data_IF_068502957810
#
_entry.id   IF_068502957810
#
_cell.length_a   1.000
_cell.length_b   1.000
_cell.length_c   1.000
_cell.angle_alpha   90.00
_cell.angle_beta   90.00
_cell.angle_gamma   90.00
#
_symmetry.space_group_name_H-M   'P 1'
#
loop_
_entity.id
_entity.type
_entity.pdbx_description
1 polymer ?
#
# COMPACT_ATOMS: atom_id res chain seq x y z
N UNK A 1 58.15 -9.03 28.71
CA UNK A 1 56.96 -9.10 27.58
C UNK A 1 55.95 -8.42 27.95
N UNK A 2 55.88 -7.06 27.69
CA UNK A 2 54.40 -6.02 28.18
C UNK A 2 53.72 -6.42 27.28
N UNK A 3 52.45 -6.31 28.22
CA UNK A 3 51.31 -7.01 27.59
C UNK A 3 50.74 -5.13 27.07
N UNK A 4 51.15 -4.35 25.84
CA UNK A 4 50.84 -3.38 25.60
C UNK A 4 48.95 -3.07 25.76
N UNK A 5 48.69 -2.65 25.44
CA UNK A 5 46.78 -2.22 25.75
C UNK A 5 46.12 -2.59 24.20
N UNK A 6 45.44 -3.53 23.89
CA UNK A 6 44.90 -3.33 22.57
C UNK A 6 43.49 -2.03 22.40
N UNK A 7 43.89 -1.25 23.07
CA UNK A 7 43.49 0.04 22.66
C UNK A 7 44.85 1.04 22.31
N UNK A 8 45.92 0.29 22.08
CA UNK A 8 46.99 1.56 20.98
C UNK A 8 46.38 2.28 20.11
N UNK A 9 46.82 3.78 20.23
CA UNK A 9 46.08 4.66 18.81
C UNK A 9 47.26 4.47 17.71
N UNK A 10 48.29 3.26 17.46
CA UNK A 10 48.96 3.42 16.63
C UNK A 10 47.89 2.57 15.79
N UNK A 11 48.17 2.71 14.23
CA UNK A 11 47.28 1.76 13.86
C UNK A 11 48.26 0.88 13.39
N UNK A 12 47.29 -0.58 13.87
CA UNK A 12 47.80 -2.02 13.67
C UNK A 12 47.17 -2.26 12.22
N UNK A 13 47.70 -2.61 11.18
CA UNK A 13 47.44 -3.31 9.61
C UNK A 13 46.13 -4.51 10.02
N UNK A 14 45.97 -5.00 11.04
CA UNK A 14 45.44 -6.14 11.25
C UNK A 14 43.81 -6.16 12.73
N UNK A 15 42.36 -6.60 12.01
CA UNK A 15 41.40 -6.30 13.07
C UNK A 15 41.56 -6.98 14.18
N UNK A 16 41.71 -6.19 15.54
CA UNK A 16 41.72 -7.05 16.41
C UNK A 16 40.79 -8.68 16.90
N UNK A 17 39.82 -7.94 16.26
CA UNK A 17 38.92 -9.39 16.46
C UNK A 17 37.66 -9.32 15.17
N UNK A 18 37.78 -10.18 15.15
CA UNK A 18 36.82 -10.49 13.57
C UNK A 18 35.16 -10.56 13.66
N UNK A 19 34.41 -10.00 13.15
CA UNK A 19 32.77 -10.04 12.86
C UNK A 19 32.72 -10.71 12.01
N UNK A 20 31.53 -11.52 11.83
CA UNK A 20 30.66 -11.88 10.72
C UNK A 20 29.26 -12.12 10.89
N UNK A 21 28.64 -12.57 9.55
CA UNK A 21 27.14 -12.98 10.11
C UNK A 21 26.87 -14.35 9.24
N UNK A 22 26.01 -14.60 9.73
CA UNK A 22 25.43 -15.91 9.04
C UNK A 22 24.22 -15.84 7.77
N UNK A 23 24.09 -14.56 7.19
CA UNK A 23 23.58 -14.12 6.18
C UNK A 23 24.06 -14.46 4.80
N UNK A 24 23.38 -15.69 3.76
CA UNK A 24 23.89 -16.57 2.46
C UNK A 24 23.99 -15.78 1.51
N UNK A 25 22.71 -15.02 1.39
CA UNK A 25 22.71 -13.75 0.45
C UNK A 25 21.42 -14.49 -0.18
N UNK A 26 20.64 -15.39 0.24
CA UNK A 26 19.40 -15.34 -0.68
C UNK A 26 18.19 -14.29 -0.03
N UNK A 27 17.30 -14.07 -1.66
CA UNK A 27 16.31 -13.52 -1.43
C UNK A 27 15.23 -13.40 -0.23
N UNK A 28 15.27 -12.29 0.94
CA UNK A 28 13.98 -12.44 1.99
C UNK A 28 12.82 -11.72 1.41
N UNK A 29 11.75 -12.44 1.99
CA UNK A 29 10.16 -12.24 1.73
C UNK A 29 9.17 -11.58 2.90
N UNK A 30 10.23 -12.24 4.14
CA UNK A 30 9.41 -11.48 5.26
C UNK A 30 10.53 -11.30 6.36
N UNK A 31 11.02 -10.43 7.39
CA UNK A 31 11.74 -9.93 8.54
C UNK A 31 12.60 -11.67 8.99
N UNK A 32 13.74 -11.58 8.63
CA UNK A 32 14.63 -12.87 8.76
C UNK A 32 15.46 -12.66 9.59
N UNK A 33 15.83 -13.34 10.75
CA UNK A 33 17.11 -13.17 11.29
C UNK A 33 18.40 -13.64 10.74
N UNK A 34 18.89 -12.56 11.38
CA UNK A 34 20.83 -13.03 10.89
C UNK A 34 21.32 -12.74 12.36
N UNK A 35 22.50 -13.59 12.22
CA UNK A 35 23.06 -13.66 13.37
C UNK A 35 24.64 -13.59 13.32
N UNK A 36 24.77 -12.31 13.93
CA UNK A 36 26.03 -11.72 13.68
C UNK A 36 27.01 -11.98 15.15
N UNK A 37 28.04 -12.64 14.50
CA UNK A 37 28.87 -13.50 15.76
C UNK A 37 30.49 -12.72 15.52
N UNK A 38 31.26 -12.68 16.88
CA UNK A 38 32.39 -11.75 16.59
C UNK A 38 33.67 -13.00 17.56
N UNK A 39 34.56 -12.44 16.99
CA UNK A 39 35.82 -13.39 17.77
C UNK A 39 35.68 -13.15 19.71
N UNK A 40 36.02 -14.47 20.21
CA UNK A 40 36.18 -14.47 21.34
C UNK A 40 37.47 -13.82 21.85
N UNK A 41 37.30 -12.54 22.90
CA UNK A 41 38.19 -11.86 23.36
C UNK A 41 37.57 -11.18 24.86
N UNK A 42 39.05 -11.42 25.55
CA UNK A 42 38.76 -10.81 27.00
C UNK A 42 39.45 -9.16 26.89
N UNK A 43 39.07 -8.29 27.47
CA UNK A 43 39.08 -6.80 27.56
C UNK A 43 39.26 -6.54 28.83
N UNK A 44 39.99 -5.66 29.36
CA UNK A 44 40.08 -5.07 30.90
C UNK A 44 39.40 -4.18 30.89
N UNK A 45 38.50 -3.85 32.20
CA UNK A 45 37.81 -3.16 32.14
C UNK A 45 36.22 -2.96 30.70
N UNK A 46 36.05 -4.03 30.65
CA UNK A 46 35.30 -4.28 29.47
C UNK A 46 33.62 -3.38 30.42
N UNK A 47 33.08 -2.87 29.28
CA UNK A 47 32.15 -2.57 29.78
C UNK A 47 30.37 -2.53 29.05
N UNK A 48 30.99 -2.73 27.51
CA UNK A 48 29.86 -3.28 26.61
C UNK A 48 30.99 -3.89 25.05
N UNK A 49 29.73 -4.95 24.53
CA UNK A 49 29.51 -4.86 23.28
C UNK A 49 28.36 -3.79 22.73
N UNK A 50 28.37 -2.63 21.88
CA UNK A 50 27.57 -1.63 20.89
C UNK A 50 27.25 -2.32 19.78
N UNK A 51 26.49 -2.94 19.50
CA UNK A 51 26.11 -3.70 18.14
C UNK A 51 25.24 -2.27 17.16
N UNK A 52 25.51 -2.14 16.06
CA UNK A 52 25.08 -1.24 15.02
C UNK A 52 24.83 -1.54 13.81
N UNK A 53 23.57 -1.32 13.29
CA UNK A 53 23.55 -1.65 11.47
C UNK A 53 23.56 -0.44 10.60
N UNK A 54 23.94 -0.56 9.49
CA UNK A 54 23.81 0.62 8.41
C UNK A 54 22.97 0.94 8.23
N UNK A 55 22.03 2.23 8.36
CA UNK A 55 21.14 2.82 7.69
C UNK A 55 20.94 3.32 6.26
N UNK A 56 22.29 3.85 5.77
CA UNK A 56 23.00 3.65 4.30
C UNK A 56 23.95 3.24 4.17
N UNK A 57 24.35 2.57 3.06
CA UNK A 57 25.36 1.81 2.73
C UNK A 57 25.70 2.31 1.02
N UNK A 58 26.96 3.20 1.27
CA UNK A 58 27.38 3.88 0.11
C UNK A 58 28.12 5.51 0.56
N UNK A 59 28.05 6.35 0.25
CA UNK A 59 28.96 6.98 -0.03
C UNK A 59 28.85 8.12 1.56
N UNK A 60 27.67 7.64 2.16
CA UNK A 60 27.86 8.54 3.95
C UNK A 60 27.03 6.86 4.78
N UNK A 61 27.75 6.49 5.01
CA UNK A 61 27.24 5.23 6.04
C UNK A 61 26.54 5.91 7.68
N UNK A 62 25.28 5.78 7.67
CA UNK A 62 24.57 6.11 9.30
C UNK A 62 24.82 4.59 10.19
N UNK A 63 24.95 5.00 11.21
CA UNK A 63 24.76 3.62 11.74
C UNK A 63 23.68 4.08 13.27
N UNK A 64 22.82 2.97 13.08
CA UNK A 64 22.02 2.79 13.89
C UNK A 64 22.42 1.95 14.70
N UNK A 65 22.18 2.13 16.70
CA UNK A 65 22.49 1.53 17.58
C UNK A 65 21.10 0.42 17.52
N UNK A 66 21.42 -0.97 17.49
CA UNK A 66 20.65 -2.20 17.39
C UNK A 66 20.70 -2.97 18.77
N UNK A 67 21.47 -2.76 19.60
CA UNK A 67 21.78 -3.11 20.90
C UNK A 67 23.03 -2.79 21.78
N UNK A 68 23.10 -2.62 22.92
CA UNK A 68 23.74 -2.65 24.23
C UNK A 68 24.07 -4.36 24.85
N UNK A 69 25.31 -4.47 24.99
CA UNK A 69 25.71 -6.26 25.67
C UNK A 69 26.64 -5.91 26.65
N UNK A 70 26.05 -6.14 27.58
CA UNK A 70 26.70 -6.18 29.54
C UNK A 70 27.80 -7.49 29.65
N UNK A 71 27.44 -8.24 28.81
CA UNK A 71 28.00 -9.84 28.82
C UNK A 71 29.19 -10.09 28.29
N UNK A 72 30.13 -9.62 28.92
CA UNK A 72 31.68 -10.29 28.63
C UNK A 72 31.92 -11.28 27.63
N UNK A 73 30.96 -12.06 28.27
CA UNK A 73 31.18 -13.75 27.31
C UNK A 73 30.63 -13.98 26.02
N UNK A 74 29.55 -13.27 25.86
CA UNK A 74 28.32 -12.87 24.53
C UNK A 74 29.44 -12.91 23.38
N UNK A 75 29.35 -13.75 22.67
CA UNK A 75 29.74 -13.18 20.93
C UNK A 75 29.35 -13.48 19.74
N UNK A 76 28.11 -13.35 20.11
CA UNK A 76 26.95 -13.51 19.20
C UNK A 76 25.41 -12.59 19.51
N UNK A 77 25.19 -11.90 18.48
CA UNK A 77 23.35 -11.44 18.41
C UNK A 77 22.91 -11.68 17.25
N UNK A 78 21.80 -11.88 17.28
CA UNK A 78 20.97 -11.48 16.32
C UNK A 78 20.17 -10.60 16.28
N UNK A 79 19.87 -9.64 14.59
CA UNK A 79 18.93 -8.95 14.68
C UNK A 79 18.54 -9.40 13.30
N UNK A 80 17.31 -8.62 12.81
CA UNK A 80 16.68 -9.10 11.95
C UNK A 80 16.23 -8.35 10.99
N UNK A 81 16.41 -8.13 9.91
CA UNK A 81 16.31 -7.84 8.52
C UNK A 81 15.11 -7.64 7.64
N UNK A 82 14.61 -7.12 7.45
CA UNK A 82 13.15 -6.93 6.58
C UNK A 82 13.28 -5.99 5.54
N UNK A 83 13.96 -5.59 5.02
CA UNK A 83 14.36 -4.75 3.41
C UNK A 83 15.01 -5.12 3.01
N UNK A 84 15.25 -4.79 1.68
CA UNK A 84 15.94 -5.41 0.21
C UNK A 84 17.04 -5.22 -0.25
N UNK A 85 17.49 -3.70 0.85
CA UNK A 85 18.63 -3.08 0.42
C UNK A 85 20.60 -3.93 1.11
N UNK A 86 21.36 -3.18 0.74
CA UNK A 86 22.36 -3.44 1.13
C UNK A 86 22.57 -3.08 3.08
N UNK A 87 23.41 -3.92 3.79
CA UNK A 87 23.66 -4.11 5.40
C UNK A 87 24.69 -3.95 5.87
N UNK A 88 25.26 -3.20 6.82
CA UNK A 88 26.44 -4.35 7.31
C UNK A 88 26.55 -3.63 8.55
N UNK A 89 27.39 -4.67 9.32
CA UNK A 89 27.39 -4.74 10.82
C UNK A 89 28.89 -3.89 11.42
N UNK A 90 28.39 -3.28 12.53
CA UNK A 90 29.75 -2.82 13.12
C UNK A 90 29.48 -3.07 14.96
N UNK A 91 30.37 -4.15 15.35
CA UNK A 91 30.58 -3.97 16.75
C UNK A 91 31.56 -3.42 17.19
N UNK A 92 31.37 -2.71 18.44
CA UNK A 92 32.22 -2.13 19.04
C UNK A 92 32.45 -2.64 20.40
N UNK A 93 34.01 -2.65 20.51
CA UNK A 93 34.03 -3.10 22.40
C UNK A 93 33.68 -2.15 22.84
N UNK A 94 33.67 -1.78 24.29
CA UNK A 94 33.53 -0.55 24.64
C UNK A 94 34.09 -0.93 26.26
N UNK A 95 35.10 0.23 26.59
CA UNK A 95 36.09 0.20 27.88
C UNK A 95 35.05 1.09 28.96
N UNK A 96 35.06 0.62 30.43
CA UNK A 96 34.57 1.83 31.37
C UNK A 96 35.19 3.18 31.37
N UNK A 97 36.24 2.77 30.40
CA UNK A 97 36.48 4.97 30.14
C UNK A 97 36.09 5.22 28.86
N UNK A 98 34.93 4.62 28.36
CA UNK A 98 34.46 4.90 27.18
C UNK A 98 35.47 4.93 25.83
N UNK A 99 36.64 4.43 25.70
CA UNK A 99 37.44 3.61 24.98
C UNK A 99 37.01 2.94 23.83
N UNK A 100 36.99 3.04 22.58
CA UNK A 100 36.40 1.78 21.78
C UNK A 100 37.14 1.17 20.97
N UNK A 101 37.19 0.09 20.12
CA UNK A 101 37.68 -0.38 19.58
C UNK A 101 36.15 -1.09 18.38
N UNK A 102 36.59 -1.23 17.29
CA UNK A 102 35.82 -2.12 15.83
C UNK A 102 35.74 -2.47 14.94
N UNK A 103 34.99 -3.70 14.55
CA UNK A 103 35.31 -4.48 13.69
C UNK A 103 33.87 -4.54 12.74
N UNK A 104 34.18 -4.49 11.74
CA UNK A 104 32.67 -4.78 10.26
C UNK A 104 32.42 -6.14 9.82
N UNK A 105 31.18 -6.27 9.90
CA UNK A 105 31.23 -7.73 8.70
C UNK A 105 31.20 -7.09 7.64
N UNK A 106 31.80 -8.02 6.82
CA UNK A 106 31.28 -7.80 4.92
C UNK A 106 30.01 -7.37 5.14
N UNK A 107 29.07 -7.02 3.58
CA UNK A 107 28.32 -6.57 3.31
C UNK A 107 27.01 -7.57 3.23
N UNK A 108 26.05 -7.03 3.57
CA UNK A 108 24.68 -8.41 3.37
C UNK A 108 24.11 -7.26 2.62
N UNK A 109 24.49 -8.08 1.20
CA UNK A 109 23.67 -7.49 -0.06
C UNK A 109 22.32 -8.08 -0.02
N UNK A 110 21.02 -7.81 0.17
CA UNK A 110 19.66 -8.14 0.38
C UNK A 110 19.31 -8.55 -1.12
N UNK A 111 18.95 -9.54 -1.87
CA UNK A 111 18.81 -9.02 -3.53
C UNK A 111 17.26 -8.78 -3.75
N UNK A 112 17.13 -7.19 -4.33
CA UNK A 112 16.05 -6.93 -4.20
C UNK A 112 14.49 -7.91 -4.47
N UNK A 113 13.17 -7.42 -4.10
CA UNK A 113 12.44 -8.39 -3.92
C UNK A 113 10.94 -7.28 -5.32
N UNK A 114 11.45 -6.97 -6.22
CA UNK A 114 10.27 -6.41 -7.24
C UNK A 114 8.76 -6.46 -6.86
N UNK A 115 8.65 -8.10 -6.12
CA UNK A 115 7.34 -8.76 -6.33
C UNK A 115 7.06 -9.33 -5.01
N UNK A 116 5.90 -9.18 -3.76
CA UNK A 116 5.52 -10.24 -3.28
C UNK A 116 4.12 -10.59 -3.37
N UNK A 117 3.91 -12.04 -3.47
CA UNK A 117 2.57 -12.91 -3.54
C UNK A 117 1.96 -12.98 -2.71
N UNK A 118 0.29 -12.99 -2.86
CA UNK A 118 -0.33 -13.30 -1.70
C UNK A 118 -1.02 -14.82 -1.89
N UNK A 119 -1.52 -15.47 -1.15
CA UNK A 119 -1.26 -15.81 0.14
C UNK A 119 0.22 -16.49 0.39
N UNK A 120 1.13 -16.50 -0.92
CA UNK A 120 2.64 -17.24 -0.57
C UNK A 120 3.71 -17.00 0.20
N UNK A 121 3.46 -15.65 0.28
CA UNK A 121 4.54 -14.79 1.04
C UNK A 121 3.61 -13.65 2.23
N UNK A 122 2.67 -13.51 1.82
CA UNK A 122 1.91 -12.62 2.75
C UNK A 122 0.21 -13.19 3.03
N UNK A 123 -0.43 -13.22 3.87
CA UNK A 123 -1.66 -14.07 3.84
C UNK A 123 -2.55 -12.68 3.63
N UNK A 124 -2.47 -11.83 3.76
CA UNK A 124 -3.39 -10.39 3.22
C UNK A 124 -2.60 -9.20 2.92
N UNK A 125 -3.00 -8.61 1.40
CA UNK A 125 -2.55 -7.60 0.73
C UNK A 125 -2.17 -6.37 1.51
N UNK A 126 -2.59 -6.06 2.68
CA UNK A 126 -1.98 -4.69 3.71
C UNK A 126 -0.85 -4.98 3.70
N UNK A 127 -0.76 -5.98 4.50
CA UNK A 127 0.67 -6.56 5.00
C UNK A 127 1.53 -6.18 3.99
N UNK A 128 1.68 -7.08 2.81
CA UNK A 128 2.86 -7.05 1.88
C UNK A 128 3.01 -5.57 1.26
N UNK A 129 1.66 -4.62 1.43
CA UNK A 129 2.24 -3.63 0.92
C UNK A 129 3.04 -2.75 2.41
N UNK A 130 2.50 -2.59 3.86
CA UNK A 130 3.17 -2.34 4.37
C UNK A 130 4.60 -2.49 4.57
N UNK A 131 4.91 -3.67 3.98
CA UNK A 131 6.12 -4.31 4.25
C UNK A 131 7.33 -3.22 3.66
N UNK A 132 8.66 -2.78 4.47
CA UNK A 132 10.22 -2.68 3.59
C UNK A 132 10.51 -3.47 2.30
N UNK A 133 10.20 -4.38 2.27
CA UNK A 133 10.40 -5.00 0.66
C UNK A 133 9.47 -4.93 -0.28
N UNK A 134 8.87 -3.85 -0.16
CA UNK A 134 7.85 -3.75 -1.35
C UNK A 134 7.76 -1.93 -1.63
N UNK A 135 8.26 -1.37 -2.64
CA UNK A 135 9.02 0.48 -3.17
C UNK A 135 8.22 0.97 -3.90
N UNK A 136 7.99 2.00 -4.60
CA UNK A 136 7.74 2.42 -5.61
C UNK A 136 8.00 1.70 -6.79
N UNK A 137 7.41 1.77 -7.43
CA UNK A 137 7.83 0.64 -8.89
C UNK A 137 7.24 -0.70 -8.52
N UNK A 138 7.23 -1.33 -7.61
CA UNK A 138 6.90 -3.01 -7.47
C UNK A 138 5.73 -3.47 -7.54
N UNK A 139 5.27 -4.75 -7.14
CA UNK A 139 4.15 -5.60 -7.23
C UNK A 139 3.54 -5.86 -6.49
N UNK A 140 2.25 -6.28 -5.98
CA UNK A 140 1.88 -6.97 -4.71
C UNK A 140 0.99 -7.95 -6.32
N UNK A 141 1.41 -9.43 -6.31
CA UNK A 141 0.20 -10.26 -7.09
C UNK A 141 -0.45 -11.39 -6.26
N UNK A 142 -1.58 -10.95 -6.38
CA UNK A 142 -2.80 -12.00 -5.75
C UNK A 142 -2.69 -13.11 -6.32
N UNK A 143 -3.54 -14.32 -5.77
CA UNK A 143 -3.84 -15.12 -6.71
C UNK A 143 -5.10 -15.65 -6.50
N UNK A 144 -6.23 -16.47 -6.77
CA UNK A 144 -7.05 -16.46 -6.66
C UNK A 144 -7.55 -16.69 -5.49
N UNK A 145 -8.74 -16.03 -4.70
CA UNK A 145 -9.16 -16.31 -3.19
C UNK A 145 -10.13 -15.03 -3.01
N UNK A 146 -10.43 -14.70 -1.64
CA UNK A 146 -11.17 -14.11 -1.55
C UNK A 146 -10.83 -12.92 -0.42
N UNK A 147 -10.61 -11.93 -0.20
CA UNK A 147 -9.16 -11.33 0.55
C UNK A 147 -10.54 -9.85 1.18
N UNK A 148 -10.64 -10.32 2.64
CA UNK A 148 -12.08 -9.65 3.81
C UNK A 148 -10.91 -8.15 3.83
N UNK A 149 -11.38 -7.30 4.00
CA UNK A 149 -10.70 -5.86 4.49
C UNK A 149 -11.09 -4.56 4.06
N UNK A 150 -10.26 -3.47 4.65
CA UNK A 150 -10.53 -2.10 4.00
C UNK A 150 -8.75 -1.72 3.86
N UNK A 151 -8.06 -2.20 2.40
CA UNK A 151 -7.13 -1.92 2.07
C UNK A 151 -6.46 -0.42 1.67
N UNK A 152 -5.86 -0.04 2.48
CA UNK A 152 -4.99 1.56 2.24
C UNK A 152 -3.82 1.62 1.78
N UNK A 153 -3.90 1.65 0.61
CA UNK A 153 -2.39 1.67 -0.71
C UNK A 153 -2.18 3.14 -1.05
N UNK A 154 -1.58 3.98 0.46
CA UNK A 154 -1.92 5.33 0.74
C UNK A 154 -0.58 5.95 -0.05
N UNK A 155 0.95 5.42 0.25
CA UNK A 155 2.39 6.13 0.54
C UNK A 155 3.08 5.58 -0.90
N UNK A 156 3.13 4.75 -1.48
CA UNK A 156 3.68 3.93 -2.12
C UNK A 156 3.31 4.10 -3.51
N UNK A 157 3.97 4.16 -4.96
CA UNK A 157 3.56 3.43 -6.54
C UNK A 157 3.48 2.39 -6.66
N UNK A 158 2.57 1.64 -6.42
CA UNK A 158 3.14 -0.06 -6.16
C UNK A 158 1.61 -0.65 -7.24
N UNK A 159 1.91 -1.43 -7.85
CA UNK A 159 0.99 -2.06 -8.59
C UNK A 159 0.08 -3.33 -7.50
N UNK A 160 -0.57 -3.27 -7.47
CA UNK A 160 -1.70 -4.41 -6.82
C UNK A 160 -2.59 -5.00 -7.70
N UNK A 161 -1.83 -6.25 -8.21
CA UNK A 161 -2.81 -6.92 -9.44
C UNK A 161 -2.92 -8.50 -9.03
N UNK A 162 -4.15 -8.95 -9.72
CA UNK A 162 -4.30 -10.45 -9.90
C UNK A 162 -2.97 -10.78 -11.14
N UNK A 163 -2.91 -12.00 -10.03
CA UNK A 163 -1.97 -13.15 -11.39
C UNK A 163 -2.92 -13.70 -12.28
N UNK A 164 -4.25 -13.75 -12.36
CA UNK A 164 -5.81 -14.09 -13.20
C UNK A 164 -6.53 -13.69 -13.49
N UNK A 165 -7.49 -14.11 -14.12
CA UNK A 165 -8.65 -13.33 -14.38
C UNK A 165 -9.52 -12.37 -13.08
N UNK A 166 -9.99 -11.39 -13.42
CA UNK A 166 -10.73 -10.78 -12.48
C UNK A 166 -11.80 -11.22 -11.62
N UNK A 167 -12.52 -12.54 -12.13
CA UNK A 167 -13.93 -13.57 -11.55
C UNK A 167 -12.88 -13.89 -10.33
N UNK A 168 -11.50 -14.24 -10.12
CA UNK A 168 -11.13 -15.24 -9.71
C UNK A 168 -10.51 -14.57 -8.35
N UNK A 169 -10.12 -13.50 -8.21
CA UNK A 169 -9.57 -12.40 -7.37
C UNK A 169 -10.48 -11.78 -7.03
N UNK A 170 -10.79 -11.40 -5.55
CA UNK A 170 -11.86 -10.71 -5.04
C UNK A 170 -10.82 -9.86 -3.51
N UNK A 171 -11.17 -8.56 -3.58
CA UNK A 171 -11.40 -7.90 -2.39
C UNK A 171 -12.70 -7.84 -2.34
N UNK A 172 -12.54 -7.66 -1.25
CA UNK A 172 -14.22 -7.85 -0.41
C UNK A 172 -13.66 -7.10 1.10
N UNK A 173 -15.22 -5.86 1.30
CA UNK A 173 -15.52 -5.08 2.42
C UNK A 173 -15.46 -6.12 3.22
N UNK A 174 -15.14 -5.52 4.77
CA UNK A 174 -15.90 -5.99 5.87
C UNK A 174 -17.75 -5.42 5.91
N UNK A 175 -17.77 -6.04 7.36
CA UNK A 175 -19.45 -5.41 7.68
C UNK A 175 -19.34 -4.12 8.69
N UNK A 176 -17.89 -3.18 8.47
CA UNK A 176 -17.93 -2.03 9.05
C UNK A 176 -17.56 -1.19 7.82
N UNK A 177 -17.96 0.33 8.00
CA UNK A 177 -17.61 1.53 7.19
C UNK A 177 -16.79 1.64 6.73
N UNK A 178 -16.31 1.48 5.42
CA UNK A 178 -15.12 1.90 4.88
C UNK A 178 -15.41 1.31 3.23
N UNK A 179 -14.29 1.94 2.40
CA UNK A 179 -14.03 1.37 0.95
C UNK A 179 -13.41 0.62 1.16
N UNK A 180 -13.57 -0.57 0.37
CA UNK A 180 -12.49 -1.65 0.23
C UNK A 180 -11.26 -1.51 -0.33
N UNK A 181 -11.06 -0.53 -1.31
CA UNK A 181 -9.54 0.10 -1.46
C UNK A 181 -9.27 1.36 -1.37
N UNK A 182 -8.41 1.89 -0.85
CA UNK A 182 -8.22 3.11 -0.55
C UNK A 182 -6.86 3.12 -1.18
N UNK A 183 -6.78 4.65 -2.33
CA UNK A 183 -5.42 4.14 -2.93
C UNK A 183 -5.03 5.47 -3.45
N UNK A 184 -3.54 6.29 -4.00
CA UNK A 184 -3.43 7.41 -4.00
C UNK A 184 -2.35 7.36 -4.87
N UNK A 185 -1.55 6.84 -5.45
CA UNK A 185 -0.47 6.26 -6.51
C UNK A 185 -0.74 4.87 -6.66
N UNK A 186 -0.04 4.68 -7.83
CA UNK A 186 -0.01 3.28 -8.29
C UNK A 186 -1.23 2.57 -9.52
N UNK A 187 -1.47 1.22 -9.17
CA UNK A 187 -2.38 0.59 -9.98
C UNK A 187 -2.68 -0.36 -9.62
N UNK A 188 -4.25 -0.66 -9.72
CA UNK A 188 -5.08 -1.58 -9.28
C UNK A 188 -5.48 -2.44 -10.54
N UNK A 189 -4.94 -3.54 -10.97
CA UNK A 189 -4.89 -4.36 -12.06
C UNK A 189 -5.89 -5.54 -12.15
N UNK A 190 -7.22 -6.16 -12.64
CA UNK A 190 -7.16 -7.32 -13.05
C UNK A 190 -7.99 -8.16 -11.70
N UNK A 191 -8.84 -6.91 -10.86
CA UNK A 191 -9.66 -7.79 -9.85
C UNK A 191 -11.27 -7.64 -9.80
N UNK A 192 -11.75 -8.07 -9.15
CA UNK A 192 -13.35 -7.93 -8.70
C UNK A 192 -13.29 -7.26 -6.69
N UNK A 193 -13.85 -6.13 -7.07
CA UNK A 193 -14.03 -5.58 -5.33
C UNK A 193 -15.19 -5.68 -5.16
N UNK A 194 -15.93 -6.20 -4.00
CA UNK A 194 -17.05 -6.15 -3.58
C UNK A 194 -17.53 -5.98 -2.33
N UNK A 195 -18.91 -5.66 -2.37
CA UNK A 195 -19.21 -5.40 -0.39
C UNK A 195 -18.64 -4.71 0.19
N UNK A 196 -17.81 -3.37 0.03
CA UNK A 196 -17.58 -2.61 0.66
C UNK A 196 -18.77 -1.54 1.22
N UNK A 197 -19.21 -0.62 1.96
CA UNK A 197 -19.51 0.30 2.46
C UNK A 197 -19.27 1.49 2.99
N UNK A 198 -19.48 2.61 2.41
CA UNK A 198 -18.55 3.89 2.65
C UNK A 198 -19.34 5.05 2.50
N UNK A 199 -18.64 6.04 3.11
CA UNK A 199 -19.31 7.22 2.36
C UNK A 199 -19.11 7.99 1.50
N UNK A 200 -18.08 7.52 0.63
CA UNK A 200 -17.48 7.62 -0.38
C UNK A 200 -16.87 6.96 -1.39
N UNK A 201 -17.30 6.36 -2.10
CA UNK A 201 -16.18 5.22 -3.19
C UNK A 201 -16.25 4.13 -2.71
N UNK A 202 -17.62 3.61 -2.07
CA UNK A 202 -17.54 1.78 -1.62
C UNK A 202 -16.83 0.66 -2.10
N UNK A 203 -16.85 0.56 -3.19
CA UNK A 203 -15.76 0.05 -3.75
C UNK A 203 -14.06 0.16 -3.31
N UNK A 204 -14.46 1.26 -4.52
CA UNK A 204 -12.76 2.21 -4.26
C UNK A 204 -12.71 3.77 -4.40
N UNK A 205 -12.13 4.18 -3.32
CA UNK A 205 -11.53 5.50 -3.50
C UNK A 205 -9.88 5.80 -3.72
N UNK A 206 -9.89 5.79 -5.41
CA UNK A 206 -8.96 6.33 -5.97
C UNK A 206 -8.74 8.01 -6.35
N UNK A 207 -7.42 8.26 -5.51
CA UNK A 207 -6.92 9.69 -5.65
C UNK A 207 -5.74 9.83 -6.51
N UNK A 208 -5.27 10.91 -6.44
CA UNK A 208 -3.68 11.23 -6.99
C UNK A 208 -3.45 11.09 -8.06
N UNK A 209 -2.85 10.19 -8.93
CA UNK A 209 -2.70 9.74 -9.96
C UNK A 209 -2.75 8.45 -10.56
N UNK A 210 -3.67 7.79 -9.39
CA UNK A 210 -4.01 5.71 -9.77
C UNK A 210 -4.91 5.61 -10.98
N UNK A 211 -4.44 4.51 -11.44
CA UNK A 211 -4.73 3.87 -12.46
C UNK A 211 -5.64 2.72 -12.03
N UNK A 212 -6.67 2.66 -12.56
CA UNK A 212 -7.53 1.29 -12.32
C UNK A 212 -8.13 0.58 -13.52
N UNK A 213 -7.36 -0.92 -14.01
CA UNK A 213 -7.26 -1.25 -14.99
C UNK A 213 -7.91 -3.03 -14.60
N UNK A 214 -8.64 -3.38 -15.89
CA UNK A 214 -9.29 -4.53 -16.10
C UNK A 214 -10.22 -5.11 -14.71
N UNK A 215 -10.59 -3.95 -13.65
CA UNK A 215 -11.47 -4.36 -13.18
C UNK A 215 -12.65 -4.53 -12.54
N UNK A 216 -13.51 -5.46 -11.94
CA UNK A 216 -15.24 -5.62 -12.04
C UNK A 216 -15.20 -4.89 -10.07
N UNK A 217 -15.90 -3.63 -10.47
CA UNK A 217 -16.24 -2.68 -9.11
C UNK A 217 -17.80 -3.62 -9.05
N UNK A 218 -18.19 -4.11 -8.41
CA UNK A 218 -19.73 -4.76 -7.90
C UNK A 218 -20.32 -4.72 -6.83
N UNK A 219 -21.47 -4.44 -6.40
CA UNK A 219 -22.03 -4.45 -5.24
C UNK A 219 -21.62 -4.07 -4.30
N UNK A 220 -21.21 -2.71 -4.28
CA UNK A 220 -20.32 -1.89 -3.35
C UNK A 220 -21.60 -0.76 -2.73
N UNK A 221 -21.56 -0.32 -1.92
CA UNK A 221 -22.85 0.52 -1.17
C UNK A 221 -22.10 1.79 -0.53
N UNK A 222 -22.35 3.49 -1.51
CA UNK A 222 -22.20 4.63 -0.39
C UNK A 222 -23.60 4.74 0.42
N UNK A 223 -23.43 5.21 1.82
CA UNK A 223 -24.36 5.24 2.61
C UNK A 223 -23.80 7.08 3.74
N UNK A 224 -24.81 7.41 4.16
CA UNK A 224 -25.14 8.22 4.85
C UNK A 224 -24.86 8.14 5.98
N UNK A 225 -23.74 8.35 6.96
CA UNK A 225 -24.18 8.62 8.03
C UNK A 225 -24.69 9.45 9.03
N UNK A 226 -25.22 9.34 9.68
CA UNK A 226 -26.23 10.29 10.35
C UNK A 226 -26.00 10.72 11.69
N UNK A 227 -24.85 9.86 12.30
CA UNK A 227 -24.13 10.13 13.71
C UNK A 227 -23.07 10.95 13.54
N UNK A 228 -22.52 10.89 12.30
CA UNK A 228 -21.60 12.29 11.81
C UNK A 228 -21.84 13.36 12.46
N UNK A 229 -21.70 13.96 13.40
CA UNK A 229 -21.16 15.18 14.39
C UNK A 229 -19.87 16.36 14.37
N UNK A 230 -20.20 17.02 12.94
CA UNK A 230 -19.33 17.92 11.96
C UNK A 230 -19.36 18.83 11.80
N UNK A 231 -19.26 20.55 11.71
CA UNK A 231 -19.30 21.30 10.50
C UNK A 231 -18.83 20.84 9.20
N UNK A 232 -17.92 20.08 8.84
CA UNK A 232 -17.95 19.82 7.63
C UNK A 232 -17.92 18.57 6.96
N UNK A 233 -18.57 17.55 7.67
CA UNK A 233 -19.11 16.13 7.41
C UNK A 233 -20.72 16.45 6.70
N UNK A 234 -21.14 16.68 5.80
CA UNK A 234 -22.45 16.73 5.66
C UNK A 234 -22.46 15.11 5.20
N UNK A 235 -23.60 13.99 5.43
CA UNK A 235 -23.64 12.94 5.35
C UNK A 235 -23.73 12.26 3.81
N UNK A 236 -22.08 11.75 3.36
CA UNK A 236 -22.10 11.29 2.36
C UNK A 236 -22.92 9.96 2.08
N UNK A 237 -23.33 9.73 0.93
CA UNK A 237 -23.19 8.20 0.60
C UNK A 237 -23.14 8.45 -0.95
N UNK A 238 -22.08 9.39 -1.63
CA UNK A 238 -21.57 9.02 -3.04
C UNK A 238 -20.83 8.19 -3.45
N UNK A 239 -20.98 7.82 -4.84
CA UNK A 239 -20.28 7.30 -5.18
C UNK A 239 -19.74 5.56 -4.77
N UNK A 240 -21.10 5.02 -5.00
CA UNK A 240 -21.34 3.81 -4.68
C UNK A 240 -20.21 2.69 -5.04
N UNK A 241 -19.99 2.87 -6.27
CA UNK A 241 -18.75 1.60 -6.54
C UNK A 241 -17.75 2.49 -6.57
N UNK A 242 -17.10 3.97 -6.75
CA UNK A 242 -16.37 4.38 -7.38
C UNK A 242 -16.09 5.66 -7.30
N UNK A 243 -14.99 6.29 -6.29
CA UNK A 243 -14.81 7.63 -5.94
C UNK A 243 -13.78 8.12 -6.66
N UNK A 244 -13.39 8.69 -7.98
CA UNK A 244 -12.10 8.83 -8.53
C UNK A 244 -11.70 10.73 -8.23
N UNK A 245 -10.82 10.90 -7.98
CA UNK A 245 -10.31 12.15 -6.58
C UNK A 245 -9.22 12.64 -8.03
N UNK A 246 -8.90 13.96 -8.07
CA UNK A 246 -7.57 14.51 -8.73
C UNK A 246 -7.29 14.01 -10.17
N UNK A 247 -6.33 13.29 -10.31
CA UNK A 247 -5.87 12.97 -12.10
C UNK A 247 -6.49 11.27 -12.34
N UNK A 248 -7.44 10.83 -11.08
CA UNK A 248 -7.61 8.94 -11.31
C UNK A 248 -8.12 8.72 -12.88
N UNK A 249 -7.84 7.16 -12.95
CA UNK A 249 -7.92 7.02 -14.78
C UNK A 249 -8.40 5.36 -13.87
N UNK A 250 -9.84 5.43 -14.27
CA UNK A 250 -10.07 4.20 -14.70
C UNK A 250 -10.49 3.57 -16.64
N UNK A 251 -9.84 1.95 -16.23
CA UNK A 251 -9.30 2.15 -17.70
C UNK A 251 -10.04 0.42 -18.36
N UNK A 252 -10.82 0.32 -18.93
CA UNK A 252 -10.73 -1.64 -19.25
C UNK A 252 -11.73 -1.93 -18.48
N UNK A 253 -12.63 -1.30 -17.73
CA UNK A 253 -12.92 -1.85 -15.91
C UNK A 253 -14.56 -1.40 -16.46
N UNK A 254 -15.20 -2.70 -15.25
CA UNK A 254 -16.82 -2.56 -15.37
C UNK A 254 -17.53 -2.32 -13.73
N UNK A 255 -18.03 -0.75 -13.81
CA UNK A 255 -18.64 -0.61 -12.71
C UNK A 255 -20.43 -1.30 -12.46
N UNK A 256 -20.54 -2.17 -11.60
CA UNK A 256 -21.81 -2.53 -11.99
C UNK A 256 -22.63 -2.90 -10.74
N UNK A 257 -23.41 -2.85 -10.80
CA UNK A 257 -24.81 -3.01 -8.95
C UNK A 257 -24.38 -2.79 -8.45
N UNK A 258 -23.79 -1.08 -8.19
CA UNK A 258 -23.22 -0.79 -7.40
C UNK A 258 -24.48 0.39 -6.72
N UNK A 259 -24.18 0.72 -5.24
CA UNK A 259 -25.60 1.50 -4.67
C UNK A 259 -25.02 2.48 -4.21
N UNK A 260 -25.84 3.94 -4.22
CA UNK A 260 -25.58 5.17 -3.63
C UNK A 260 -26.37 5.33 -2.97
N UNK A 261 -26.89 5.79 -1.18
CA UNK A 261 -28.09 6.80 -0.76
C UNK A 261 -27.81 8.27 -2.01
N UNK A 262 -27.68 8.75 -2.07
CA UNK A 262 -27.09 10.08 -2.87
C UNK A 262 -26.14 9.86 -3.99
N UNK A 263 -25.61 10.72 -5.25
CA UNK A 263 -25.21 11.14 -6.18
C UNK A 263 -24.03 9.99 -6.37
N UNK A 264 -24.19 9.26 -7.90
CA UNK A 264 -23.16 8.25 -8.36
C UNK A 264 -22.91 7.24 -7.75
N UNK A 265 -24.21 6.50 -7.95
CA UNK A 265 -24.43 4.99 -7.52
C UNK A 265 -23.17 4.28 -7.88
N UNK A 266 -22.97 4.85 -9.34
CA UNK A 266 -21.38 3.52 -9.84
C UNK A 266 -20.48 4.66 -9.53
N UNK A 267 -20.05 5.57 -10.19
CA UNK A 267 -18.92 6.18 -10.02
C UNK A 267 -19.50 7.83 -9.50
N UNK A 268 -18.24 8.58 -8.96
CA UNK A 268 -18.26 9.73 -8.48
C UNK A 268 -16.84 10.52 -8.66
N UNK A 269 -16.65 11.37 -9.42
CA UNK A 269 -15.51 11.94 -9.89
C UNK A 269 -15.55 13.12 -9.23
N UNK A 270 -14.73 13.87 -9.16
CA UNK A 270 -14.04 14.89 -8.51
C UNK A 270 -12.72 15.35 -9.21
N UNK A 271 -12.33 16.39 -9.77
CA UNK A 271 -11.21 16.67 -10.48
C UNK A 271 -11.04 16.28 -11.67
N UNK A 272 -9.79 16.05 -12.60
CA UNK A 272 -9.14 15.98 -13.86
C UNK A 272 -9.29 14.20 -14.11
N UNK A 273 -10.39 13.39 -13.83
CA UNK A 273 -10.30 12.18 -14.22
C UNK A 273 -10.43 11.72 -15.60
N UNK A 274 -10.62 10.34 -16.03
CA UNK A 274 -10.78 10.03 -17.30
C UNK A 274 -10.91 8.36 -17.28
N UNK A 275 -12.24 8.13 -17.93
CA UNK A 275 -13.09 6.79 -17.43
C UNK A 275 -12.96 6.30 -19.32
N UNK A 276 -11.76 5.08 -19.96
CA UNK A 276 -11.69 5.22 -21.17
C UNK A 276 -12.13 3.19 -21.28
N UNK A 277 -12.76 3.42 -21.97
CA UNK A 277 -13.13 1.66 -22.19
C UNK A 277 -13.65 0.91 -21.49
N UNK A 278 -14.89 2.12 -20.45
CA UNK A 278 -15.45 1.02 -19.13
C UNK A 278 -16.94 1.03 -19.34
N UNK A 279 -17.23 0.34 -18.40
CA UNK A 279 -18.81 -0.20 -18.69
C UNK A 279 -19.52 0.03 -17.67
N UNK A 280 -19.98 1.23 -17.20
CA UNK A 280 -21.14 1.51 -16.02
C UNK A 280 -22.48 1.09 -16.37
N UNK A 281 -22.96 0.30 -15.38
CA UNK A 281 -24.35 -0.36 -15.69
C UNK A 281 -24.91 -0.71 -14.53
N UNK A 282 -26.42 -0.99 -14.82
CA UNK A 282 -27.11 -1.35 -13.40
C UNK A 282 -26.97 -0.63 -11.97
N UNK A 283 -26.36 0.32 -11.86
CA UNK A 283 -26.03 0.94 -10.75
C UNK A 283 -26.71 1.83 -10.02
N UNK A 284 -27.11 1.94 -9.13
CA UNK A 284 -28.65 3.05 -8.64
C UNK A 284 -28.44 3.75 -7.25
N UNK A 285 -29.14 4.57 -7.33
CA UNK A 285 -29.48 5.38 -6.26
C UNK A 285 -30.77 5.02 -5.42
N UNK A 286 -30.77 4.99 -4.32
CA UNK A 286 -31.77 4.63 -3.36
C UNK A 286 -31.80 5.69 -2.13
N UNK A 287 -32.53 6.94 -2.19
CA UNK A 287 -32.32 7.64 -1.03
C UNK A 287 -32.77 6.99 -0.18
N UNK A 288 -32.33 7.44 1.38
CA UNK A 288 -32.45 7.47 2.41
C UNK A 288 -34.08 7.31 3.43
N UNK A 289 -34.43 8.62 2.94
CA UNK A 289 -35.86 8.81 2.66
C UNK A 289 -36.32 8.92 1.74
N UNK A 290 -37.96 8.37 2.15
CA UNK A 290 -38.83 8.46 1.32
C UNK A 290 -39.29 9.66 0.46
N UNK A 291 -39.43 9.60 -0.40
CA UNK A 291 -39.78 11.76 -1.12
C UNK A 291 -38.36 11.56 -1.87
N UNK A 292 -37.50 11.71 -1.12
CA UNK A 292 -35.77 12.43 -1.32
C UNK A 292 -35.60 11.91 -3.01
N UNK A 293 -35.17 12.25 -3.96
CA UNK A 293 -34.77 11.95 -5.17
C UNK A 293 -32.70 12.65 -5.02
N UNK A 294 -32.12 11.88 -5.88
CA UNK A 294 -30.81 12.40 -5.99
C UNK A 294 -30.43 12.08 -7.64
N UNK A 295 -29.78 12.75 -8.30
CA UNK A 295 -29.16 12.64 -9.63
C UNK A 295 -27.90 12.23 -9.47
N UNK A 296 -27.93 11.32 -11.32
CA UNK A 296 -26.70 10.62 -11.78
C UNK A 296 -26.40 9.18 -11.12
N UNK A 297 -27.29 7.97 -11.34
CA UNK A 297 -27.22 7.19 -10.79
C UNK A 297 -25.48 6.35 -11.28
N UNK A 298 -25.61 6.83 -12.61
CA UNK A 298 -24.24 6.46 -13.65
C UNK A 298 -23.12 6.63 -13.17
N UNK A 299 -23.09 8.17 -13.67
CA UNK A 299 -21.53 8.81 -13.37
C UNK A 299 -22.16 10.02 -12.77
N UNK A 300 -21.84 10.75 -11.62
CA UNK A 300 -21.74 11.55 -11.39
C UNK A 300 -20.36 12.56 -11.01
N UNK A 301 -20.43 13.30 -12.13
CA UNK A 301 -19.08 14.45 -11.85
C UNK A 301 -19.37 15.72 -11.34
N UNK A 302 -18.65 15.73 -10.02
CA UNK A 302 -19.02 16.82 -9.09
C UNK A 302 -18.38 18.10 -9.41
N UNK A 303 -17.26 18.36 -9.71
CA UNK A 303 -16.24 19.27 -9.91
C UNK A 303 -14.88 18.73 -11.17
N UNK A 304 -14.10 19.84 -11.77
CA UNK A 304 -12.60 19.62 -12.97
C UNK A 304 -13.48 18.96 -14.07
N UNK A 305 -12.40 18.17 -14.88
CA UNK A 305 -12.71 17.74 -15.97
C UNK A 305 -12.79 16.26 -16.09
N UNK A 306 -13.92 15.81 -16.56
CA UNK A 306 -14.46 14.64 -16.94
C UNK A 306 -13.83 13.99 -18.27
N UNK A 307 -13.40 12.92 -19.03
CA UNK A 307 -12.89 12.67 -20.47
C UNK A 307 -13.54 10.82 -20.11
N UNK A 308 -14.86 10.78 -20.70
CA UNK A 308 -15.14 9.74 -21.25
C UNK A 308 -14.87 9.21 -23.04
N UNK A 309 -14.04 8.35 -22.75
CA UNK A 309 -13.95 7.45 -24.32
C UNK A 309 -14.36 6.23 -24.29
N UNK A 310 -14.93 5.98 -25.58
CA UNK A 310 -15.27 4.10 -25.78
C UNK A 310 -15.95 3.66 -25.11
N UNK A 311 -16.90 3.90 -23.89
CA UNK A 311 -17.08 3.59 -22.71
C UNK A 311 -18.73 3.70 -22.94
N UNK A 312 -19.30 2.70 -22.33
CA UNK A 312 -20.85 1.99 -22.48
C UNK A 312 -21.28 2.45 -21.35
N UNK A 313 -22.26 3.58 -20.50
CA UNK A 313 -23.13 3.83 -19.77
C UNK A 313 -24.91 3.18 -20.26
N UNK A 314 -24.75 1.97 -19.43
CA UNK A 314 -26.36 1.57 -19.73
C UNK A 314 -26.88 1.42 -18.28
N UNK A 315 -28.35 1.20 -18.22
CA UNK A 315 -29.40 0.66 -17.50
C UNK A 315 -29.01 0.99 -15.96
N UNK A 316 -28.10 2.66 -15.79
CA UNK A 316 -27.94 3.11 -14.38
C UNK A 316 -29.50 3.29 -14.03
N UNK A 317 -29.92 3.60 -12.91
CA UNK A 317 -31.29 4.09 -12.24
C UNK A 317 -31.54 4.68 -10.92
N UNK A 318 -32.14 5.94 -11.40
CA UNK A 318 -32.30 6.79 -10.31
C UNK A 318 -33.73 7.42 -9.85
N UNK A 319 -34.60 7.54 -9.07
CA UNK A 319 -35.64 8.18 -9.02
C UNK A 319 -35.69 9.92 -9.32
N UNK A 320 -34.40 10.29 -9.07
CA UNK A 320 -34.00 12.20 -9.77
C UNK A 320 -33.74 11.85 -11.58
N UNK A 321 -32.92 12.79 -11.54
CA UNK A 321 -32.66 13.09 -12.82
C UNK A 321 -31.42 12.32 -13.43
N UNK A 322 -31.14 12.20 -15.08
CA UNK A 322 -29.54 11.86 -14.98
C UNK A 322 -29.11 10.69 -14.92
N UNK A 323 -29.98 10.03 -14.94
CA UNK A 323 -29.47 8.12 -14.83
C UNK A 323 -28.32 8.01 -15.17
N UNK A 324 -27.86 8.30 -16.17
CA UNK A 324 -26.83 8.07 -17.15
C UNK A 324 -25.31 9.10 -16.62
N UNK A 325 -25.18 9.90 -16.86
CA UNK A 325 -24.39 10.94 -16.32
C UNK A 325 -24.81 12.44 -15.76
N UNK A 326 -24.27 13.05 -15.03
CA UNK A 326 -24.62 14.37 -15.00
C UNK A 326 -23.50 14.89 -14.38
N UNK A 327 -23.14 16.07 -14.77
CA UNK A 327 -22.02 17.34 -15.16
C UNK A 327 -22.00 18.34 -14.05
N UNK A 328 -21.48 18.58 -13.03
CA UNK A 328 -21.41 19.93 -12.21
C UNK A 328 -20.35 20.60 -12.67
N UNK A 329 -18.93 20.16 -13.00
CA UNK A 329 -18.10 21.00 -13.89
C UNK A 329 -17.85 20.85 -15.32
N UNK A 330 -16.90 20.08 -16.05
CA UNK A 330 -17.19 20.13 -17.68
C UNK A 330 -16.55 18.82 -17.55
N UNK A 331 -17.10 18.05 -19.46
CA UNK A 331 -17.03 16.46 -19.43
C UNK A 331 -17.60 16.66 -21.03
N UNK A 332 -15.92 15.92 -21.34
CA UNK A 332 -15.88 15.60 -23.16
C UNK A 332 -16.04 14.21 -23.17
N UNK A 333 -17.16 13.81 -23.80
CA UNK A 333 -17.83 12.81 -24.43
C UNK A 333 -17.43 12.22 -25.71
N UNK A 334 -16.50 11.03 -26.16
CA UNK A 334 -16.35 10.66 -27.17
C UNK A 334 -16.43 9.22 -27.61
N UNK A 335 -17.00 8.69 -28.62
CA UNK A 335 -17.65 7.78 -29.00
C UNK A 335 -17.89 6.71 -27.87
N UNK A 336 -19.21 7.35 -26.92
CA UNK A 336 -19.26 6.32 -25.96
C UNK A 336 -21.18 6.14 -25.90
N UNK A 337 -21.86 5.20 -25.75
CA UNK A 337 -23.22 4.70 -25.64
C UNK A 337 -23.34 4.78 -24.18
N UNK A 338 -24.60 5.84 -24.06
CA UNK A 338 -25.57 5.87 -22.87
C UNK A 338 -26.98 5.04 -23.40
N UNK A 339 -27.10 4.40 -22.84
CA UNK A 339 -28.85 3.49 -23.12
C UNK A 339 -29.36 3.01 -22.05
N UNK A 340 -30.44 3.12 -22.33
CA UNK A 340 -31.37 2.59 -21.22
C UNK A 340 -31.22 3.00 -19.70
N UNK A 341 -30.44 4.50 -19.80
CA UNK A 341 -30.81 5.01 -18.27
C UNK A 341 -32.02 5.36 -18.00
N UNK A 342 -32.32 5.23 -16.91
CA UNK A 342 -33.45 5.93 -15.94
C UNK A 342 -33.26 7.48 -14.95
N UNK A 343 -33.92 8.35 -15.40
CA UNK A 343 -34.52 9.23 -13.76
C UNK A 343 -35.80 9.77 -14.13
#
# INVERSE_FOLDING_TARGET
LACESPFNTEPTDDDIFAVSHDYNGDKIYHPTPVTIEWSNITIKQFKEFLVERSATYGDSVVWVEIAHIEDSLQTAFTDTIDDDITFQYRVRIVDQNDQFIHALTAPLKVPNVSSLKIPRHYEDPQLAFDSNLIDDGDSIKIYPGVFRGHFQFLDKDVTIKSITIPEMTLLGGLNTFGSVVEINAGKLEGLTIIGGEALYGGGVWAKGNTIIQDCIIRNNRAKEDVNASGPYLYPAGRGGGVYLQDEAQMIESRVTRNFSQREGGGVLTDGNNKIIRCKIDKNKIYARFPGNSFNCAGINQAEGTLIIRNSIISRNETTGSGGGLGVGGYAEVYNSLFVKNKG
#
